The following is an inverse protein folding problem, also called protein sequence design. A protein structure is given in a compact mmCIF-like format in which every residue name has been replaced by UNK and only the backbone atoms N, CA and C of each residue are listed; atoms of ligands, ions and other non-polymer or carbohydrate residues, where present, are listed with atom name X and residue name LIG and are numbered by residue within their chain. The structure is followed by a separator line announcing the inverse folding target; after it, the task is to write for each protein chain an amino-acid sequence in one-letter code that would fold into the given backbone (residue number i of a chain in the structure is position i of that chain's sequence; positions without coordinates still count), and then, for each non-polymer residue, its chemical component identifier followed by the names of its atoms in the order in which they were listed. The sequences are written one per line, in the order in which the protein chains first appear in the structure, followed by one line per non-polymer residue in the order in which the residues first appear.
data_IF_306979967269
#
_entry.id   IF_306979967269
#
_cell.length_a   1.000
_cell.length_b   1.000
_cell.length_c   1.000
_cell.angle_alpha   90.00
_cell.angle_beta   90.00
_cell.angle_gamma   90.00
#
_symmetry.space_group_name_H-M   'P 1'
#
loop_
_entity.id
_entity.type
_entity.pdbx_description
1 polymer ?
#
# COMPACT_ATOMS: atom_id res chain seq x y z
N UNK A 1 24.65 11.92 3.74
CA UNK A 1 25.44 12.97 4.28
C UNK A 1 26.65 12.01 4.46
N UNK A 2 26.66 10.60 4.95
CA UNK A 2 28.52 9.88 4.48
C UNK A 2 27.88 8.41 5.01
N UNK A 3 28.44 7.46 4.64
CA UNK A 3 28.63 6.03 4.43
C UNK A 3 28.35 5.28 6.33
N UNK A 4 27.59 4.58 6.46
CA UNK A 4 27.10 3.92 7.71
C UNK A 4 26.27 4.68 8.48
N UNK A 5 25.78 5.72 7.80
CA UNK A 5 24.47 6.56 8.57
C UNK A 5 23.12 7.20 7.56
N UNK A 6 22.64 7.92 8.42
CA UNK A 6 21.03 8.46 8.07
C UNK A 6 20.09 7.90 8.52
N UNK A 7 18.89 8.63 7.93
CA UNK A 7 17.83 8.17 8.49
C UNK A 7 17.57 7.28 7.23
N UNK A 8 16.80 6.10 7.76
CA UNK A 8 16.23 5.01 6.42
C UNK A 8 14.96 4.36 6.33
N UNK A 9 14.26 5.24 6.12
CA UNK A 9 12.77 4.26 6.13
C UNK A 9 12.52 3.44 5.43
N UNK A 10 12.27 2.30 6.26
CA UNK A 10 12.31 0.77 5.25
C UNK A 10 11.36 0.58 4.92
N UNK A 11 11.16 1.30 3.18
CA UNK A 11 9.83 1.03 2.57
C UNK A 11 9.42 -0.05 2.54
N UNK A 12 7.72 -0.58 2.51
CA UNK A 12 7.16 -2.20 2.55
C UNK A 12 7.16 -2.65 1.32
N UNK A 13 6.89 -2.36 0.21
CA UNK A 13 6.23 -2.82 -0.73
C UNK A 13 7.33 -2.71 -2.04
N UNK A 14 7.93 -3.43 -2.76
CA UNK A 14 8.91 -3.85 -4.01
C UNK A 14 9.43 -2.47 -4.50
N UNK A 15 7.65 -2.05 -4.51
CA UNK A 15 7.87 -0.85 -5.96
C UNK A 15 7.10 0.85 -5.17
N UNK A 16 7.29 0.53 -4.29
CA UNK A 16 6.60 2.15 -3.28
C UNK A 16 7.49 2.99 -3.70
N UNK A 17 9.03 3.23 -3.28
CA UNK A 17 9.98 4.16 -3.98
C UNK A 17 9.39 4.28 -4.85
N UNK A 18 9.47 4.00 -6.46
CA UNK A 18 8.95 3.47 -7.63
C UNK A 18 7.95 4.20 -7.82
N UNK A 19 6.82 4.07 -7.52
CA UNK A 19 5.29 4.63 -7.65
C UNK A 19 5.12 5.53 -6.54
N UNK A 20 5.59 6.17 -5.74
CA UNK A 20 6.09 7.34 -5.17
C UNK A 20 6.63 8.23 -6.26
N UNK A 21 7.96 8.30 -6.66
CA UNK A 21 8.83 8.65 -7.72
C UNK A 21 7.84 9.05 -9.24
N UNK A 22 7.20 8.27 -9.59
CA UNK A 22 5.97 8.31 -11.04
C UNK A 22 5.08 9.01 -10.58
N UNK A 23 4.68 9.63 -9.31
CA UNK A 23 3.72 10.54 -8.78
C UNK A 23 2.29 9.66 -8.64
N UNK A 24 2.21 8.85 -8.32
CA UNK A 24 0.94 7.86 -7.52
C UNK A 24 0.69 8.31 -6.51
N UNK A 25 0.77 9.98 -6.05
CA UNK A 25 0.54 10.72 -4.90
C UNK A 25 -0.81 11.96 -5.38
N UNK A 26 -1.32 11.69 -4.76
CA UNK A 26 -2.83 12.62 -5.65
C UNK A 26 -2.77 14.35 -5.56
N UNK A 27 -1.46 14.78 -5.06
CA UNK A 27 -0.83 16.28 -4.77
C UNK A 27 0.55 16.27 -5.78
N UNK A 28 0.97 15.44 -6.32
CA UNK A 28 2.11 15.64 -6.97
C UNK A 28 1.86 14.61 -8.54
N UNK A 29 3.08 15.42 -9.50
CA UNK A 29 3.14 14.40 -10.57
C UNK A 29 4.54 14.15 -9.98
N UNK A 30 5.60 13.44 -11.21
CA UNK A 30 6.61 12.23 -10.77
C UNK A 30 7.70 13.25 -10.29
N UNK A 31 8.73 13.01 -9.53
CA UNK A 31 9.92 13.25 -8.73
C UNK A 31 9.02 14.34 -7.38
N UNK A 32 8.14 13.73 -6.72
CA UNK A 32 6.92 14.90 -6.05
C UNK A 32 7.24 16.07 -6.09
N UNK A 33 6.50 16.40 -7.28
CA UNK A 33 6.56 18.22 -7.61
C UNK A 33 4.90 18.34 -7.62
N UNK A 34 4.91 19.46 -6.70
CA UNK A 34 3.65 19.92 -6.43
C UNK A 34 2.17 20.37 -7.84
N UNK A 35 0.76 19.57 -7.81
CA UNK A 35 0.57 20.11 -8.34
C UNK A 35 -0.28 21.48 -8.45
N UNK A 36 0.01 22.28 -7.50
CA UNK A 36 -0.45 23.57 -7.29
C UNK A 36 0.89 24.57 -8.26
N UNK A 37 1.99 24.51 -8.60
CA UNK A 37 2.88 24.89 -9.22
C UNK A 37 2.61 24.86 -10.25
N UNK A 38 2.09 26.18 -10.90
CA UNK A 38 1.77 26.27 -12.39
C UNK A 38 2.98 26.27 -13.25
N UNK A 39 4.29 26.67 -12.53
CA UNK A 39 5.37 26.53 -13.34
C UNK A 39 5.54 24.91 -14.04
N UNK A 40 5.19 24.08 -12.51
CA UNK A 40 5.90 22.60 -12.82
C UNK A 40 4.71 21.87 -13.68
N UNK A 41 3.21 22.68 -13.71
CA UNK A 41 2.29 21.98 -14.12
C UNK A 41 2.06 22.26 -15.95
N UNK A 42 2.48 23.58 -16.23
CA UNK A 42 3.08 23.23 -17.27
C UNK A 42 4.08 23.14 -17.94
N UNK A 43 4.88 22.24 -17.44
CA UNK A 43 5.47 21.29 -18.34
C UNK A 43 5.13 19.89 -18.56
N UNK A 44 4.05 19.53 -17.67
CA UNK A 44 3.21 18.52 -17.60
C UNK A 44 1.96 18.77 -18.93
N UNK A 45 1.14 19.59 -19.17
CA UNK A 45 0.45 20.32 -19.71
C UNK A 45 1.14 20.32 -21.40
N UNK A 46 2.35 20.77 -21.28
CA UNK A 46 2.89 20.65 -22.58
C UNK A 46 3.23 19.49 -23.46
N UNK A 47 4.25 18.70 -22.44
CA UNK A 47 4.38 17.63 -22.47
C UNK A 47 3.07 16.52 -23.02
N UNK A 48 2.12 16.63 -22.65
CA UNK A 48 0.61 15.52 -22.39
C UNK A 48 -0.09 16.37 -23.63
N UNK A 49 -0.17 17.45 -24.22
CA UNK A 49 -0.90 18.50 -24.59
C UNK A 49 -2.52 18.35 -24.09
N UNK A 50 -2.70 18.51 -22.88
CA UNK A 50 -4.00 18.89 -22.20
C UNK A 50 -3.38 19.70 -21.12
N UNK A 51 -4.56 20.23 -20.66
CA UNK A 51 -5.12 20.81 -19.45
C UNK A 51 -5.15 20.00 -18.38
N UNK A 52 -4.19 20.38 -17.18
CA UNK A 52 -4.16 19.05 -15.96
C UNK A 52 -4.76 20.36 -14.73
N UNK A 53 -5.47 19.63 -14.06
CA UNK A 53 -6.36 20.07 -12.62
C UNK A 53 -4.96 20.44 -12.01
N UNK A 54 -5.19 21.45 -11.12
CA UNK A 54 -4.83 22.27 -9.88
C UNK A 54 -4.62 22.14 -8.55
N UNK A 55 -6.10 21.13 -8.26
CA UNK A 55 -6.45 20.94 -7.17
C UNK A 55 -5.72 19.29 -6.82
N UNK A 56 -5.64 19.45 -5.66
CA UNK A 56 -5.06 18.12 -4.72
C UNK A 56 -5.98 16.93 -5.48
N UNK A 57 -5.80 15.90 -5.69
CA UNK A 57 -6.85 14.50 -5.23
C UNK A 57 -7.04 14.12 -3.93
N UNK A 58 -7.65 13.28 -3.75
CA UNK A 58 -8.18 13.14 -2.81
C UNK A 58 -7.29 11.52 -2.19
N UNK A 59 -6.53 11.21 -0.56
CA UNK A 59 -6.29 9.81 -0.40
C UNK A 59 -7.10 8.41 -0.04
N UNK A 60 -6.88 7.41 -0.03
CA UNK A 60 -7.65 6.27 -0.48
C UNK A 60 -9.00 6.36 0.68
N UNK A 61 -9.04 6.79 2.16
CA UNK A 61 -9.71 6.90 3.01
C UNK A 61 -10.76 8.41 2.80
N UNK A 62 -10.12 9.40 2.29
CA UNK A 62 -10.75 10.39 1.51
C UNK A 62 -11.98 10.32 0.71
N UNK A 63 -11.48 9.52 -0.30
CA UNK A 63 -11.92 8.44 -1.68
C UNK A 63 -13.44 7.79 -0.94
N UNK A 64 -13.56 7.39 -0.04
CA UNK A 64 -14.31 6.62 0.66
C UNK A 64 -15.55 7.06 0.85
N UNK A 65 -14.89 8.17 1.77
CA UNK A 65 -16.12 9.34 2.29
C UNK A 65 -17.03 9.68 1.07
N UNK A 66 -16.10 10.26 0.33
CA UNK A 66 -16.64 10.52 -1.44
C UNK A 66 -17.62 9.74 -1.99
N UNK A 67 -17.05 8.58 -1.98
CA UNK A 67 -17.84 7.27 -1.97
C UNK A 67 -19.33 7.78 -1.56
N UNK A 68 -19.21 7.51 -0.16
CA UNK A 68 -20.73 7.64 0.51
C UNK A 68 -21.49 8.89 0.84
N UNK A 69 -20.68 10.18 0.23
CA UNK A 69 -21.47 11.61 0.12
C UNK A 69 -22.32 11.44 -1.73
N UNK A 70 -21.59 10.41 -2.13
CA UNK A 70 -22.46 9.91 -3.80
C UNK A 70 -21.67 10.94 -4.50
N UNK A 71 -20.53 11.53 -4.42
CA UNK A 71 -19.89 12.99 -5.13
C UNK A 71 -19.04 11.54 -5.69
N UNK A 72 -18.06 10.61 -5.36
CA UNK A 72 -17.28 9.33 -6.32
C UNK A 72 -18.41 8.55 -6.52
N UNK A 73 -18.66 8.18 -8.07
CA UNK A 73 -19.69 7.35 -8.05
C UNK A 73 -19.30 6.18 -9.21
N UNK A 74 -17.82 5.82 -9.78
CA UNK A 74 -16.72 5.35 -10.11
C UNK A 74 -15.82 5.19 -10.04
N UNK A 75 -15.02 3.72 -9.72
CA UNK A 75 -13.97 3.84 -9.22
C UNK A 75 -13.11 2.96 -9.53
N UNK A 76 -11.68 2.89 -10.29
CA UNK A 76 -11.09 1.79 -10.73
C UNK A 76 -9.53 1.71 -9.95
N UNK A 77 -9.50 0.42 -9.61
CA UNK A 77 -8.45 0.22 -8.58
C UNK A 77 -7.94 -1.29 -9.40
N UNK A 78 -6.19 -0.69 -9.51
CA UNK A 78 -5.30 -1.55 -10.22
C UNK A 78 -4.51 -2.10 -8.54
N UNK A 79 -4.38 -3.59 -8.61
CA UNK A 79 -3.28 -4.13 -8.18
C UNK A 79 -3.46 -3.53 -6.36
N UNK A 80 -4.55 -3.49 -6.02
CA UNK A 80 -4.53 -2.71 -4.21
C UNK A 80 -5.98 -3.99 -3.77
N UNK A 81 -6.35 -4.00 -2.29
CA UNK A 81 -7.09 -4.96 -1.89
C UNK A 81 -8.11 -4.01 -0.99
N UNK A 82 -8.47 -2.66 -1.03
CA UNK A 82 -9.07 -2.04 -0.56
C UNK A 82 -10.44 -2.81 0.43
N UNK A 83 -10.92 -3.86 0.05
CA UNK A 83 -11.63 -4.54 0.93
C UNK A 83 -11.04 -5.39 2.18
N UNK A 84 -10.04 -5.61 1.92
CA UNK A 84 -8.95 -6.27 3.08
C UNK A 84 -8.52 -5.05 3.85
N UNK A 85 -7.67 -4.04 3.04
CA UNK A 85 -6.29 -3.42 3.44
C UNK A 85 -6.91 -2.14 4.35
N UNK A 86 -7.66 -1.46 3.62
CA UNK A 86 -8.05 -0.09 4.44
C UNK A 86 -8.53 -0.14 5.87
N UNK A 87 -8.52 0.80 6.61
CA UNK A 87 -8.84 0.65 7.88
C UNK A 87 -10.66 0.98 7.97
N UNK A 88 -11.10 0.43 9.18
CA UNK A 88 -12.66 0.27 9.13
C UNK A 88 -13.00 -0.36 7.57
N UNK A 89 -12.38 -1.45 7.49
CA UNK A 89 -13.21 -2.18 6.16
C UNK A 89 -14.59 -2.44 6.52
N UNK A 90 -15.54 -2.57 7.23
CA UNK A 90 -16.53 -2.24 7.02
C UNK A 90 -17.24 -0.70 6.28
N UNK A 91 -16.68 -0.24 6.72
CA UNK A 91 -17.06 1.30 5.57
C UNK A 91 -16.57 1.50 4.59
N UNK A 92 -15.30 0.99 4.05
CA UNK A 92 -14.93 0.56 2.64
C UNK A 92 -15.60 -0.33 2.08
N UNK A 93 -16.40 -1.39 3.02
CA UNK A 93 -16.73 -2.36 1.75
C UNK A 93 -18.69 -2.05 1.57
N UNK A 94 -18.56 -1.49 2.24
CA UNK A 94 -19.82 -0.32 2.52
C UNK A 94 -19.96 0.80 0.87
N UNK A 95 -19.05 1.36 1.48
CA UNK A 95 -18.37 1.89 -0.14
C UNK A 95 -18.32 1.59 -1.59
N UNK A 96 -17.56 0.43 -1.35
CA UNK A 96 -17.11 -0.83 -2.58
C UNK A 96 -18.24 -0.60 -3.05
N UNK A 97 -19.63 -1.11 -2.23
CA UNK A 97 -20.89 -1.93 -2.71
C UNK A 97 -21.85 -0.45 -3.02
N UNK A 98 -21.57 1.07 -2.78
CA UNK A 98 -22.49 1.99 -3.16
C UNK A 98 -21.85 2.31 -4.69
N UNK A 99 -20.93 2.13 -5.21
CA UNK A 99 -20.24 2.57 -6.99
C UNK A 99 -21.31 2.53 -7.75
N UNK A 100 -21.52 2.91 -8.61
CA UNK A 100 -22.00 2.71 -9.82
C UNK A 100 -21.23 1.72 -10.60
N UNK A 101 -20.12 2.07 -10.82
CA UNK A 101 -18.89 1.28 -11.71
C UNK A 101 -18.36 1.28 -10.76
N UNK A 102 -17.59 -0.07 -10.84
CA UNK A 102 -15.95 -0.88 -10.58
C UNK A 102 -15.55 -1.24 -10.86
N UNK A 103 -14.06 -0.96 -11.42
CA UNK A 103 -13.52 -1.57 -12.13
C UNK A 103 -11.95 -2.15 -11.44
N UNK A 104 -11.50 -3.51 -11.62
CA UNK A 104 -10.40 -3.90 -10.66
C UNK A 104 -9.41 -4.41 -11.39
N UNK A 105 -8.67 -3.98 -11.64
CA UNK A 105 -7.29 -4.64 -12.23
C UNK A 105 -6.17 -5.63 -11.11
N UNK A 106 -6.44 -7.10 -11.07
CA UNK A 106 -5.63 -7.30 -10.67
C UNK A 106 -5.15 -9.08 -11.05
N UNK A 107 -4.20 -9.90 -9.83
CA UNK A 107 -4.21 -10.97 -10.47
C UNK A 107 -5.16 -12.47 -10.10
N UNK A 108 -5.48 -11.89 -9.06
CA UNK A 108 -7.14 -12.69 -8.75
C UNK A 108 -7.77 -11.75 -8.38
N UNK A 109 -9.07 -13.07 -8.36
CA UNK A 109 -9.95 -12.70 -7.42
C UNK A 109 -10.02 -12.39 -6.07
N UNK A 110 -9.41 -10.70 -5.82
CA UNK A 110 -9.31 -10.76 -4.42
C UNK A 110 -10.90 -10.29 -3.77
N UNK A 111 -10.83 -10.24 -1.92
CA UNK A 111 -12.24 -9.35 -2.02
C UNK A 111 -12.53 -8.24 -2.37
N UNK A 112 -11.62 -7.34 -2.21
CA UNK A 112 -12.09 -6.12 -3.81
C UNK A 112 -12.76 -6.23 -5.00
N UNK A 113 -12.20 -7.22 -5.71
CA UNK A 113 -12.78 -7.93 -6.85
C UNK A 113 -14.46 -8.16 -6.46
N UNK A 114 -14.59 -8.81 -5.78
CA UNK A 114 -16.14 -9.80 -5.36
C UNK A 114 -17.04 -8.55 -5.45
N UNK A 115 -16.99 -6.57 -5.43
CA UNK A 115 -17.96 -5.88 -5.49
C UNK A 115 -17.54 -5.79 -6.99
N UNK A 116 -16.50 -5.60 -8.13
CA UNK A 116 -16.38 -5.42 -9.19
C UNK A 116 -17.35 -5.53 -10.12
N UNK A 117 -18.09 -4.66 -10.83
CA UNK A 117 -18.59 -4.77 -12.48
C UNK A 117 -17.71 -5.65 -13.44
N UNK A 118 -16.34 -4.76 -13.56
CA UNK A 118 -15.73 -5.55 -14.75
C UNK A 118 -14.43 -5.79 -13.81
N UNK A 119 -13.76 -6.81 -14.22
CA UNK A 119 -12.41 -7.75 -13.32
C UNK A 119 -11.42 -7.49 -14.98
N UNK A 120 -10.27 -6.73 -14.74
CA UNK A 120 -9.31 -7.11 -15.96
C UNK A 120 -8.15 -7.95 -15.43
N UNK A 121 -7.55 -8.88 -15.91
CA UNK A 121 -6.93 -9.44 -15.29
C UNK A 121 -5.42 -9.33 -16.34
N UNK A 122 -4.65 -8.93 -14.77
CA UNK A 122 -3.04 -8.18 -15.42
C UNK A 122 -2.13 -9.61 -14.89
N UNK A 123 -1.25 -9.17 -15.47
CA UNK A 123 0.15 -10.09 -15.50
C UNK A 123 0.96 -10.16 -14.26
N UNK A 124 1.75 -11.21 -13.57
CA UNK A 124 2.30 -11.32 -12.26
C UNK A 124 3.74 -10.81 -12.75
N UNK A 125 4.59 -10.48 -11.89
CA UNK A 125 6.05 -10.62 -12.14
C UNK A 125 7.29 -11.20 -12.80
N UNK A 126 6.84 -12.23 -12.74
CA UNK A 126 7.40 -13.27 -13.69
C UNK A 126 7.27 -13.13 -14.89
N UNK A 127 5.79 -12.37 -15.32
CA UNK A 127 5.16 -12.32 -16.84
C UNK A 127 5.39 -11.17 -17.52
N UNK A 128 5.78 -10.28 -17.04
CA UNK A 128 6.00 -8.78 -17.70
C UNK A 128 7.89 -8.27 -17.10
N UNK A 129 7.42 -7.15 -17.94
CA UNK A 129 9.06 -6.26 -18.25
C UNK A 129 8.59 -4.94 -17.92
N UNK A 130 9.82 -4.48 -17.14
CA UNK A 130 9.41 -3.07 -16.67
C UNK A 130 10.64 -2.87 -15.11
N UNK A 131 10.22 -2.30 -14.41
CA UNK A 131 11.24 -1.83 -13.61
C UNK A 131 10.62 -1.35 -12.06
N UNK A 132 11.64 -1.62 -11.19
CA UNK A 132 11.45 -1.56 -9.53
C UNK A 132 12.23 -0.65 -9.05
N UNK A 133 11.92 0.36 -8.33
CA UNK A 133 13.06 1.12 -7.66
C UNK A 133 12.52 0.82 -6.01
N UNK A 134 13.53 0.09 -5.42
CA UNK A 134 13.68 -0.33 -3.59
C UNK A 134 13.65 0.71 -3.10
N UNK A 135 13.84 0.46 -1.65
CA UNK A 135 14.27 1.10 -0.56
C UNK A 135 15.35 2.18 -0.54
N UNK A 136 16.28 2.03 -1.45
CA UNK A 136 17.91 2.47 -1.30
C UNK A 136 17.96 3.32 -2.84
N UNK A 137 16.29 3.66 -3.82
CA UNK A 137 16.62 3.99 -4.73
C UNK A 137 17.39 3.28 -5.85
N UNK A 138 17.25 1.95 -5.96
CA UNK A 138 17.89 1.23 -6.89
C UNK A 138 16.74 0.75 -7.87
N UNK A 139 16.86 1.53 -8.97
CA UNK A 139 15.56 1.15 -9.81
C UNK A 139 16.56 -0.60 -10.68
N UNK A 140 15.68 -1.26 -11.04
CA UNK A 140 16.53 -2.13 -11.11
C UNK A 140 15.25 -3.20 -12.11
N UNK A 141 15.81 -3.75 -13.38
CA UNK A 141 15.04 -4.52 -14.25
C UNK A 141 14.31 -5.69 -14.41
N UNK A 142 12.95 -6.26 -14.49
CA UNK A 142 12.31 -6.51 -14.25
C UNK A 142 12.28 -7.43 -15.84
N UNK A 143 12.41 -8.80 -16.15
CA UNK A 143 12.35 -9.84 -17.16
C UNK A 143 11.44 -10.85 -17.10
N UNK A 144 10.86 -11.01 -18.27
CA UNK A 144 10.01 -11.94 -18.59
C UNK A 144 10.58 -13.37 -17.92
N UNK A 145 10.29 -14.50 -17.23
CA UNK A 145 10.48 -15.26 -17.20
C UNK A 145 9.67 -16.69 -17.55
N UNK A 146 7.98 -15.98 -17.38
CA UNK A 146 7.04 -16.95 -18.22
C UNK A 146 6.13 -15.90 -19.22
N UNK A 147 5.38 -16.59 -19.95
CA UNK A 147 4.40 -16.57 -20.93
C UNK A 147 3.31 -16.14 -20.21
N UNK A 148 2.41 -14.81 -20.39
CA UNK A 148 1.29 -14.23 -19.82
C UNK A 148 0.22 -15.58 -20.20
N UNK A 149 -0.83 -15.61 -18.79
CA UNK A 149 -1.26 -16.66 -18.71
C UNK A 149 -2.83 -16.39 -19.58
N UNK A 150 -3.40 -16.67 -20.19
CA UNK A 150 -4.60 -16.90 -20.71
C UNK A 150 -4.60 -15.73 -21.35
N UNK A 151 -5.78 -14.77 -21.18
CA UNK A 151 -5.82 -13.35 -21.72
C UNK A 151 -4.92 -12.37 -21.04
N UNK A 152 -4.44 -12.45 -19.98
CA UNK A 152 -3.74 -11.75 -18.99
C UNK A 152 -2.93 -10.92 -19.75
N UNK A 153 -3.19 -9.46 -19.96
CA UNK A 153 -1.95 -8.49 -20.06
C UNK A 153 -1.01 -7.50 -19.10
N UNK A 154 -0.01 -7.21 -19.58
CA UNK A 154 0.66 -6.35 -18.76
C UNK A 154 -0.22 -5.02 -18.55
N UNK A 155 0.09 -4.13 -17.03
CA UNK A 155 -0.81 -3.45 -16.71
C UNK A 155 -0.72 -2.07 -17.59
N UNK A 156 0.18 -2.12 -17.87
CA UNK A 156 0.11 -0.93 -19.03
C UNK A 156 -0.70 -0.52 -19.79
N UNK A 157 -0.35 -1.96 -20.64
CA UNK A 157 -1.28 -2.20 -21.86
C UNK A 157 -2.63 -2.23 -21.97
N UNK A 158 -3.37 -2.07 -20.49
CA UNK A 158 -4.59 -2.18 -19.98
C UNK A 158 -5.11 -0.71 -20.11
N UNK A 159 -3.76 0.13 -19.46
CA UNK A 159 -4.28 1.56 -19.33
C UNK A 159 -3.94 1.95 -20.52
N UNK A 160 -3.31 1.99 -21.56
CA UNK A 160 -3.29 2.33 -22.92
C UNK A 160 -4.53 1.96 -23.62
N UNK A 161 -4.90 0.51 -23.67
CA UNK A 161 -6.48 0.45 -24.34
C UNK A 161 -7.91 0.90 -23.70
N UNK A 162 -7.36 1.14 -22.23
CA UNK A 162 -8.49 2.21 -21.90
C UNK A 162 -8.42 3.57 -22.59
N UNK A 163 -7.35 4.09 -22.40
CA UNK A 163 -6.87 5.03 -22.91
C UNK A 163 -7.63 5.82 -24.03
N UNK A 164 -6.86 4.89 -24.97
CA UNK A 164 -7.56 4.85 -26.63
C UNK A 164 -8.74 4.65 -27.02
N UNK A 165 -9.48 4.01 -26.29
CA UNK A 165 -10.59 4.02 -26.11
C UNK A 165 -10.97 5.13 -25.99
N UNK A 166 -10.81 5.69 -24.86
CA UNK A 166 -11.23 7.61 -24.71
C UNK A 166 -10.68 8.30 -25.40
N UNK A 167 -9.82 8.15 -26.33
CA UNK A 167 -9.65 8.97 -27.81
C UNK A 167 -8.15 10.28 -27.01
N UNK A 168 -7.57 9.25 -26.29
CA UNK A 168 -6.19 9.67 -26.28
C UNK A 168 -5.34 9.64 -26.89
N UNK A 169 -5.09 8.90 -28.30
CA UNK A 169 -4.28 8.43 -29.37
C UNK A 169 -2.88 7.81 -28.45
N UNK A 170 -2.87 6.99 -27.58
CA UNK A 170 -1.64 6.34 -26.91
C UNK A 170 -0.72 5.57 -27.66
N UNK A 171 0.36 5.71 -28.04
CA UNK A 171 1.22 4.70 -28.90
C UNK A 171 2.28 4.12 -28.21
N UNK A 172 2.14 3.43 -27.03
CA UNK A 172 3.98 2.72 -26.14
C UNK A 172 3.80 1.57 -26.80
N UNK A 173 4.76 0.93 -27.43
CA UNK A 173 5.03 -0.73 -27.90
C UNK A 173 5.51 -0.86 -26.80
N UNK A 174 6.30 -0.04 -25.62
CA UNK A 174 6.43 -1.36 -24.45
C UNK A 174 6.56 -0.38 -23.09
N UNK A 175 7.18 -1.14 -22.20
CA UNK A 175 7.49 -0.22 -21.21
C UNK A 175 9.18 0.75 -20.73
N UNK A 176 9.75 0.49 -22.38
CA UNK A 176 10.83 1.14 -22.55
C UNK A 176 10.65 2.41 -22.75
N UNK A 177 9.41 2.66 -23.76
CA UNK A 177 9.08 4.04 -24.30
C UNK A 177 8.05 4.79 -23.21
N UNK A 178 7.18 4.18 -22.01
CA UNK A 178 7.12 5.18 -20.77
C UNK A 178 8.24 5.09 -20.04
N UNK A 179 9.17 4.37 -20.24
CA UNK A 179 9.91 5.02 -19.35
C UNK A 179 10.72 5.86 -19.73
N UNK A 180 11.08 5.99 -21.01
CA UNK A 180 11.87 7.44 -21.44
C UNK A 180 11.13 8.70 -21.61
N UNK A 181 9.94 8.54 -21.30
CA UNK A 181 8.73 9.56 -21.27
C UNK A 181 8.70 10.10 -20.02
N UNK A 182 8.87 9.24 -18.97
CA UNK A 182 9.73 9.73 -17.94
C UNK A 182 10.59 10.07 -17.54
N UNK A 183 11.91 9.58 -17.84
CA UNK A 183 13.03 10.79 -18.03
C UNK A 183 13.05 11.48 -18.48
N UNK A 184 12.00 12.02 -19.43
CA UNK A 184 11.44 13.77 -19.76
C UNK A 184 11.83 14.91 -18.59
N UNK A 185 10.64 14.04 -17.62
CA UNK A 185 10.35 14.97 -16.35
C UNK A 185 11.30 14.85 -15.73
N UNK A 186 11.43 13.51 -15.18
CA UNK A 186 12.32 12.81 -13.95
C UNK A 186 13.58 12.99 -13.67
N UNK A 187 14.36 13.50 -12.87
CA UNK A 187 15.53 14.06 -12.60
C UNK A 187 16.19 12.63 -12.20
N UNK A 188 15.48 12.01 -11.15
CA UNK A 188 15.70 10.75 -10.55
C UNK A 188 16.35 9.55 -12.19
N UNK A 189 15.89 9.55 -12.93
CA UNK A 189 16.37 9.06 -14.27
C UNK A 189 16.73 9.34 -15.33
N UNK A 190 17.55 10.58 -15.50
CA UNK A 190 17.85 11.39 -16.36
C UNK A 190 18.88 10.30 -16.97
N UNK A 191 19.95 10.17 -16.00
CA UNK A 191 21.18 9.65 -16.17
C UNK A 191 21.10 7.56 -16.11
N UNK A 192 19.76 7.42 -16.43
CA UNK A 192 19.36 5.89 -16.24
C UNK A 192 18.55 5.64 -17.54
N UNK A 193 18.92 4.79 -18.74
CA UNK A 193 18.34 4.51 -20.16
C UNK A 193 17.90 3.25 -19.90
N UNK A 194 16.66 2.47 -20.85
CA UNK A 194 16.79 1.67 -20.69
C UNK A 194 17.34 0.41 -21.20
N UNK A 195 18.16 0.64 -21.82
CA UNK A 195 19.87 0.10 -22.72
C UNK A 195 20.68 -0.11 -21.25
N UNK A 196 20.87 0.65 -20.86
CA UNK A 196 21.98 0.90 -19.48
C UNK A 196 21.27 0.08 -18.43
N UNK A 197 20.22 0.21 -18.11
CA UNK A 197 18.88 -1.06 -17.27
C UNK A 197 19.38 -2.72 -18.01
N UNK A 198 19.48 -2.72 -18.91
CA UNK A 198 19.42 -4.07 -19.92
C UNK A 198 20.93 -4.57 -19.70
N UNK A 199 21.52 -3.59 -19.80
CA UNK A 199 22.89 -4.16 -19.38
C UNK A 199 23.34 -4.00 -18.01
N UNK A 200 23.32 -3.53 -16.96
CA UNK A 200 23.88 -3.35 -15.85
C UNK A 200 22.82 -4.02 -14.83
N UNK A 201 21.38 -4.41 -15.30
CA UNK A 201 20.21 -4.84 -14.25
C UNK A 201 20.02 -3.65 -13.15
N UNK A 202 20.57 -2.32 -12.86
CA UNK A 202 20.02 -1.81 -12.09
C UNK A 202 20.96 -0.92 -11.63
N UNK A 203 20.63 0.42 -11.52
CA UNK A 203 20.86 1.73 -11.38
C UNK A 203 20.73 2.55 -10.35
N UNK A 204 21.70 3.13 -9.28
CA UNK A 204 20.94 3.74 -8.26
C UNK A 204 20.86 5.30 -8.17
N UNK A 205 19.50 6.13 -8.28
CA UNK A 205 19.61 7.51 -8.45
C UNK A 205 20.12 7.98 -7.34
N UNK A 206 20.57 9.47 -6.99
CA UNK A 206 20.66 10.07 -8.26
C UNK A 206 22.20 9.70 -9.45
N UNK A 207 22.52 10.44 -10.42
CA UNK A 207 23.23 9.58 -11.29
C UNK A 207 23.38 10.74 -11.98
N UNK A 208 24.83 11.34 -12.27
CA UNK A 208 25.54 12.34 -12.81
C UNK A 208 25.46 12.24 -14.19
N UNK A 209 25.38 10.91 -15.17
CA UNK A 209 25.49 11.16 -16.23
C UNK A 209 25.54 9.67 -16.67
N UNK A 210 24.85 9.10 -17.67
CA UNK A 210 24.00 7.82 -18.64
C UNK A 210 25.34 6.55 -18.50
N UNK A 211 26.37 7.26 -18.24
CA UNK A 211 28.18 6.48 -18.08
C UNK A 211 28.42 6.71 -17.05
N UNK A 212 27.95 7.06 -15.64
CA UNK A 212 28.39 7.17 -14.44
C UNK A 212 27.58 6.57 -13.18
N UNK A 213 28.45 6.19 -12.47
CA UNK A 213 27.42 5.00 -11.13
C UNK A 213 27.14 6.03 -10.78
N UNK A 214 25.66 5.39 -10.02
CA UNK A 214 24.86 6.22 -9.22
C UNK A 214 25.31 6.27 -7.86
N UNK A 215 24.33 7.28 -7.21
CA UNK A 215 25.41 7.78 -5.66
C UNK A 215 24.29 7.00 -4.39
N UNK A 216 24.98 6.08 -3.69
CA UNK A 216 24.43 5.25 -2.92
C UNK A 216 24.12 6.10 -1.50
N UNK A 217 24.68 6.99 -1.21
CA UNK A 217 25.01 8.15 -0.42
C UNK A 217 24.67 9.44 -0.92
N UNK A 218 23.32 9.99 -0.50
CA UNK A 218 22.42 11.33 -0.68
C UNK A 218 23.48 12.36 0.55
N UNK A 219 23.00 13.75 0.30
CA UNK A 219 23.45 14.70 0.92
C UNK A 219 24.53 14.97 1.25
N UNK A 220 25.64 14.45 0.98
CA UNK A 220 26.81 14.77 1.25
C UNK A 220 27.36 16.34 1.04
N UNK A 221 26.66 17.06 -0.15
CA UNK A 221 27.07 18.77 -0.42
C UNK A 221 25.97 19.12 0.49
N UNK A 222 25.27 19.01 0.78
CA UNK A 222 24.18 19.73 1.26
C UNK A 222 22.67 19.14 2.08
N UNK A 223 22.12 19.99 2.36
CA UNK A 223 20.63 19.12 1.89
C UNK A 223 19.66 19.75 0.90
N UNK A 224 18.81 19.27 0.69
CA UNK A 224 18.04 20.38 -0.86
C UNK A 224 16.54 21.13 0.02
N UNK A 225 16.74 22.10 0.29
CA UNK A 225 16.29 23.10 1.01
C UNK A 225 17.13 24.82 0.52
N UNK A 226 16.15 25.58 0.32
CA UNK A 226 17.07 26.64 -0.23
C UNK A 226 18.66 27.61 0.30
N UNK A 227 18.03 27.11 2.09
CA UNK A 227 19.44 27.06 2.69
C UNK A 227 20.44 26.43 2.74
N UNK A 228 20.77 24.77 1.93
CA UNK A 228 21.53 23.87 2.02
C UNK A 228 21.65 23.18 3.34
N UNK A 229 21.01 23.53 3.97
CA UNK A 229 20.74 23.03 5.66
C UNK A 229 19.58 22.59 5.99
N UNK A 230 19.82 21.59 7.02
CA UNK A 230 18.80 20.64 7.56
C UNK A 230 17.85 21.44 8.24
N UNK A 231 16.47 21.68 8.31
CA UNK A 231 15.43 21.81 9.03
C UNK A 231 15.62 21.32 10.48
N UNK A 232 15.39 21.73 11.68
CA UNK A 232 14.76 21.17 12.79
C UNK A 232 13.48 21.50 13.05
N UNK A 233 12.62 20.64 13.35
CA UNK A 233 11.17 20.46 14.15
C UNK A 233 10.97 20.02 15.04
N UNK A 234 10.50 20.81 16.15
CA UNK A 234 10.06 20.59 17.74
C UNK A 234 9.02 19.56 17.32
N UNK A 235 8.99 18.69 17.62
CA UNK A 235 7.40 17.74 17.99
C UNK A 235 6.69 17.18 19.27
N UNK A 236 5.70 17.71 19.40
CA UNK A 236 5.08 17.55 20.65
C UNK A 236 4.65 16.03 20.60
N UNK A 237 3.98 15.28 21.92
CA UNK A 237 3.98 14.13 22.19
C UNK A 237 2.55 14.13 22.36
N UNK A 238 1.66 13.02 21.37
CA UNK A 238 0.52 13.87 21.30
C UNK A 238 -0.47 12.25 21.83
N UNK A 239 -1.47 12.05 22.02
CA UNK A 239 -1.96 10.47 22.85
C UNK A 239 -2.68 9.99 21.64
N UNK A 240 -2.62 9.11 21.36
CA UNK A 240 -3.63 8.21 20.16
C UNK A 240 -5.28 8.70 19.99
N UNK A 241 -5.83 8.88 19.04
CA UNK A 241 -7.25 9.41 18.99
C UNK A 241 -8.34 8.19 19.76
N UNK A 242 -7.97 6.93 20.18
CA UNK A 242 -8.42 5.92 20.75
C UNK A 242 -8.10 5.06 21.95
N UNK A 243 -7.95 5.66 22.85
CA UNK A 243 -7.73 4.97 24.46
C UNK A 243 -8.32 3.99 24.64
N UNK A 244 -7.57 2.84 25.42
CA UNK A 244 -8.09 1.78 25.93
C UNK A 244 -9.28 2.38 27.22
N UNK A 245 -10.40 1.72 27.68
CA UNK A 245 -11.37 2.21 28.44
C UNK A 245 -12.27 0.90 29.36
N UNK A 246 -12.59 1.43 29.94
CA UNK A 246 -13.59 -0.20 30.87
C UNK A 246 -14.52 -1.05 29.80
N UNK A 247 -14.48 -1.06 28.21
CA UNK A 247 -15.45 -1.54 27.56
C UNK A 247 -14.62 -2.28 27.05
N UNK A 248 -13.28 -1.80 26.43
CA UNK A 248 -12.12 -2.10 25.64
C UNK A 248 -11.03 -1.89 26.46
N UNK A 249 -10.69 -2.70 27.10
CA UNK A 249 -9.44 -2.48 28.43
C UNK A 249 -8.02 -2.88 27.68
N UNK A 250 -8.10 -3.63 26.31
CA UNK A 250 -6.62 -4.26 25.54
C UNK A 250 -6.28 -2.89 24.66
N UNK A 251 -4.84 -2.63 24.08
CA UNK A 251 -4.57 -2.14 22.62
C UNK A 251 -3.97 -3.16 22.07
N UNK A 252 -4.72 -2.91 20.66
CA UNK A 252 -4.76 -3.50 19.43
C UNK A 252 -3.31 -3.04 18.86
N UNK A 253 -2.53 -3.95 18.38
CA UNK A 253 -1.65 -3.77 17.38
C UNK A 253 -1.53 -4.41 16.04
N UNK A 254 -1.65 -3.72 14.81
CA UNK A 254 -1.22 -4.93 13.89
C UNK A 254 -0.29 -5.00 13.16
N UNK A 255 0.15 -5.96 12.63
CA UNK A 255 1.38 -5.65 11.46
C UNK A 255 1.51 -7.33 10.64
N UNK A 256 2.90 -7.33 10.03
CA UNK A 256 3.03 -8.82 9.57
C UNK A 256 3.64 -9.87 9.99
N UNK A 257 3.43 -10.71 9.77
CA UNK A 257 4.25 -12.02 9.53
C UNK A 257 5.49 -12.17 8.35
N UNK A 258 6.30 -13.37 8.66
CA UNK A 258 7.52 -13.83 8.06
C UNK A 258 6.47 -14.01 6.64
N UNK A 259 5.79 -14.86 6.84
CA UNK A 259 5.23 -16.13 5.66
C UNK A 259 4.41 -15.69 4.97
N UNK A 260 3.45 -14.30 5.15
CA UNK A 260 2.59 -14.15 4.76
C UNK A 260 2.55 -12.27 4.16
N UNK A 261 2.55 -12.05 3.09
CA UNK A 261 2.62 -10.52 2.33
C UNK A 261 1.52 -9.89 2.14
N UNK A 262 1.15 -9.24 3.19
CA UNK A 262 0.22 -8.19 3.25
C UNK A 262 -1.39 -8.54 3.59
N UNK A 263 -2.20 -8.31 2.31
CA UNK A 263 -3.29 -9.22 2.60
C UNK A 263 -3.36 -11.08 1.98
N UNK A 264 -2.13 -11.10 2.16
CA UNK A 264 -2.43 -12.77 1.83
C UNK A 264 -2.91 -13.05 0.64
N UNK A 265 -3.34 -12.22 -0.28
CA UNK A 265 -3.23 -12.71 -2.26
C UNK A 265 -2.76 -13.49 -2.56
N UNK A 266 -1.26 -13.57 -2.69
CA UNK A 266 -0.31 -14.38 -3.07
C UNK A 266 0.49 -15.61 -2.72
N UNK A 267 0.72 -15.46 -1.30
CA UNK A 267 1.47 -15.75 -0.13
C UNK A 267 1.04 -16.95 0.24
N UNK A 268 -0.25 -16.80 0.40
CA UNK A 268 -1.77 -18.04 1.14
C UNK A 268 -1.98 -18.77 0.07
N UNK A 269 -1.91 -18.97 -1.47
CA UNK A 269 -1.74 -19.56 -2.46
C UNK A 269 -0.57 -20.22 -2.49
N UNK A 270 0.82 -20.00 -2.15
CA UNK A 270 1.79 -21.15 -1.86
C UNK A 270 1.64 -22.07 -1.05
N UNK A 271 1.42 -23.36 -1.43
CA UNK A 271 1.53 -24.19 -0.32
C UNK A 271 2.28 -24.41 0.29
N UNK A 272 3.76 -24.04 0.40
CA UNK A 272 5.02 -24.15 0.61
C UNK A 272 4.80 -22.80 2.14
N UNK A 273 4.54 -21.60 1.49
CA UNK A 273 4.03 -20.33 2.76
C UNK A 273 2.90 -20.66 4.09
N UNK A 274 1.66 -21.19 3.20
CA UNK A 274 0.77 -21.34 3.57
C UNK A 274 0.44 -22.80 4.51
N UNK A 275 0.88 -23.90 4.49
CA UNK A 275 1.53 -24.36 5.15
C UNK A 275 2.12 -24.59 6.78
N UNK A 276 2.97 -23.47 6.62
CA UNK A 276 3.65 -22.82 7.88
C UNK A 276 2.63 -22.17 8.87
N UNK A 277 2.55 -21.25 8.00
CA UNK A 277 1.06 -20.51 9.25
C UNK A 277 -0.02 -20.41 8.70
N UNK A 278 -0.91 -21.50 8.44
CA UNK A 278 -2.46 -21.06 7.51
C UNK A 278 -3.40 -20.98 8.45
N UNK A 279 -3.25 -20.63 9.93
CA UNK A 279 -4.27 -20.22 11.12
C UNK A 279 -4.10 -19.07 11.14
N UNK A 280 -5.18 -17.96 11.38
CA UNK A 280 -5.30 -16.71 12.16
C UNK A 280 -5.41 -16.50 13.14
N UNK A 281 -4.76 -15.76 14.22
CA UNK A 281 -3.89 -15.69 15.15
C UNK A 281 -4.05 -14.67 16.22
N UNK A 282 -4.28 -13.99 17.14
CA UNK A 282 -4.53 -12.94 18.10
C UNK A 282 -3.33 -13.86 19.29
N UNK A 283 -1.96 -13.23 19.17
CA UNK A 283 -1.02 -13.06 19.92
C UNK A 283 -1.61 -11.99 21.00
N UNK A 284 -1.28 -13.33 22.39
CA UNK A 284 -1.23 -12.84 23.50
C UNK A 284 -0.66 -12.83 24.70
N UNK A 285 0.09 -12.10 25.55
CA UNK A 285 0.99 -11.81 26.70
C UNK A 285 0.20 -13.32 27.47
N UNK A 286 1.46 -14.28 27.87
CA UNK A 286 0.42 -15.67 28.65
C UNK A 286 0.17 -14.42 30.08
N UNK A 287 0.75 -14.05 30.60
CA UNK A 287 -0.36 -13.15 31.85
C UNK A 287 -1.50 -12.67 31.68
N UNK A 288 -1.67 -12.05 30.67
CA UNK A 288 -3.01 -11.36 30.28
C UNK A 288 -3.87 -12.72 29.75
N UNK A 289 -3.68 -13.35 28.96
CA UNK A 289 -4.01 -15.18 28.75
C UNK A 289 -4.61 -15.86 30.04
N UNK A 290 -3.70 -15.50 31.45
CA UNK A 290 -4.20 -16.38 32.58
C UNK A 290 -4.98 -15.47 33.40
N UNK A 291 -4.98 -14.16 33.23
CA UNK A 291 -6.13 -13.41 33.73
C UNK A 291 -7.50 -13.36 32.89
N UNK A 292 -7.28 -13.39 31.48
CA UNK A 292 -8.89 -13.40 30.84
C UNK A 292 -9.21 -15.16 31.00
N UNK A 293 -8.66 -15.86 31.67
CA UNK A 293 -8.98 -17.48 31.59
C UNK A 293 -8.62 -18.24 30.59
N UNK A 294 -7.95 -18.20 29.54
CA UNK A 294 -7.46 -18.44 28.14
C UNK A 294 -6.33 -19.49 28.09
N UNK A 295 -6.27 -20.04 26.83
CA UNK A 295 -5.34 -21.42 27.16
C UNK A 295 -4.70 -21.13 25.61
N UNK A 296 -3.78 -21.45 25.15
CA UNK A 296 -3.19 -21.49 23.69
C UNK A 296 -4.09 -22.53 22.85
N UNK A 297 -4.57 -21.82 21.47
CA UNK A 297 -5.60 -22.72 20.64
C UNK A 297 -7.04 -22.24 20.82
N UNK A 298 -7.34 -21.60 22.00
CA UNK A 298 -8.69 -21.45 22.32
C UNK A 298 -9.11 -20.50 21.28
N UNK A 299 -10.23 -20.85 20.48
CA UNK A 299 -11.14 -19.78 20.18
C UNK A 299 -11.73 -18.51 20.63
N UNK A 300 -11.30 -17.23 20.61
CA UNK A 300 -11.53 -15.69 21.22
C UNK A 300 -11.84 -14.94 19.96
N UNK A 301 -13.11 -14.19 21.10
CA UNK A 301 -13.60 -13.11 19.90
C UNK A 301 -12.88 -11.61 20.36
N UNK A 302 -12.29 -11.41 19.49
CA UNK A 302 -11.63 -9.65 19.33
C UNK A 302 -12.67 -8.51 19.16
N UNK A 303 -13.17 -7.57 19.52
CA UNK A 303 -14.11 -6.64 19.45
C UNK A 303 -13.86 -5.76 19.97
N UNK A 304 -13.73 -4.53 18.97
CA UNK A 304 -13.52 -3.35 18.76
C UNK A 304 -15.39 -2.43 18.45
N UNK A 305 -14.78 -1.23 18.52
CA UNK A 305 -16.18 -0.01 18.69
C UNK A 305 -16.39 -0.36 17.13
N UNK A 306 -15.96 -0.79 16.31
CA UNK A 306 -15.96 -0.79 14.84
C UNK A 306 -16.80 -2.58 14.45
N UNK A 307 -16.50 -3.56 15.29
CA UNK A 307 -16.86 -4.77 14.81
C UNK A 307 -15.96 -5.79 15.44
N UNK A 308 -15.95 -6.97 15.33
CA UNK A 308 -15.06 -7.54 15.68
C UNK A 308 -14.88 -9.31 14.97
N UNK A 309 -14.00 -10.06 15.02
CA UNK A 309 -13.38 -11.09 14.53
C UNK A 309 -13.35 -12.45 15.22
N UNK A 310 -13.19 -13.37 15.18
CA UNK A 310 -13.38 -14.97 15.72
C UNK A 310 -11.87 -15.36 15.44
N UNK A 311 -10.63 -15.78 15.88
CA UNK A 311 -9.38 -16.08 15.47
C UNK A 311 -9.04 -16.75 16.88
N UNK A 312 -8.04 -17.72 16.74
CA UNK A 312 -7.10 -18.39 17.18
C UNK A 312 -6.49 -17.39 18.66
N UNK A 313 -6.30 -18.01 20.30
CA UNK A 313 -5.18 -17.21 20.42
C UNK A 313 -3.90 -18.24 21.02
N UNK A 314 -3.06 -17.40 20.40
CA UNK A 314 -1.65 -17.41 20.84
C UNK A 314 -1.20 -16.91 21.69
N UNK A 315 0.02 -17.63 22.27
CA UNK A 315 0.36 -17.48 23.48
C UNK A 315 1.83 -16.16 23.08
N UNK A 316 2.39 -15.33 23.43
CA UNK A 316 3.51 -14.72 22.82
C UNK A 316 4.26 -13.99 23.82
N UNK A 317 5.40 -13.70 24.34
CA UNK A 317 5.80 -13.17 25.32
C UNK A 317 6.65 -11.82 24.63
N UNK A 318 6.43 -12.04 23.26
CA UNK A 318 7.08 -10.54 22.74
C UNK A 318 6.06 -9.59 22.66
N UNK A 319 4.94 -9.71 22.77
CA UNK A 319 3.64 -8.94 22.94
C UNK A 319 3.80 -8.11 24.33
N UNK A 320 3.68 -6.65 24.95
CA UNK A 320 3.47 -6.46 26.19
C UNK A 320 2.18 -6.86 26.72
N UNK A 321 2.20 -6.87 27.87
CA UNK A 321 0.86 -7.05 28.91
C UNK A 321 0.11 -5.67 28.58
N UNK A 322 -1.53 -6.15 28.52
CA UNK A 322 -2.54 -5.06 28.20
C UNK A 322 -2.28 -4.72 26.29
N UNK A 323 -1.36 -5.80 25.94
CA UNK A 323 -1.75 -5.35 24.39
C UNK A 323 -2.08 -6.80 23.73
N UNK A 324 -2.60 -7.29 22.50
CA UNK A 324 -2.78 -7.91 21.57
C UNK A 324 -1.92 -7.05 20.02
N UNK A 325 -1.42 -8.46 19.34
CA UNK A 325 -1.25 -8.24 18.01
C UNK A 325 -1.84 -9.56 17.37
N UNK A 326 -2.45 -8.96 15.77
CA UNK A 326 -2.97 -9.56 14.61
C UNK A 326 -2.54 -9.14 13.29
N UNK A 327 -1.72 -10.02 12.87
CA UNK A 327 -1.77 -10.18 11.43
C UNK A 327 -2.30 -9.85 10.64
N UNK A 328 -2.75 -8.92 9.77
CA UNK A 328 -3.44 -8.46 8.88
C UNK A 328 -3.76 -9.11 7.70
N UNK A 329 -3.06 -10.32 7.56
CA UNK A 329 -2.82 -11.24 6.11
C UNK A 329 -4.01 -12.31 5.97
N UNK A 330 -4.70 -12.17 7.27
CA UNK A 330 -5.87 -13.71 7.18
C UNK A 330 -7.27 -12.92 6.83
N UNK A 331 -7.98 -13.69 5.78
CA UNK A 331 -9.23 -12.40 5.53
C UNK A 331 -10.60 -13.16 5.83
N UNK A 332 -10.14 -14.29 6.10
CA UNK A 332 -11.09 -15.19 7.28
C UNK A 332 -11.71 -14.38 8.98
N UNK A 333 -10.38 -13.79 9.31
CA UNK A 333 -10.12 -13.01 10.32
C UNK A 333 -9.69 -11.45 10.02
N UNK A 334 -10.34 -11.24 9.30
CA UNK A 334 -9.26 -9.45 8.83
C UNK A 334 -9.20 -8.36 10.01
N UNK A 335 -8.16 -8.31 10.14
CA UNK A 335 -7.84 -7.17 11.64
C UNK A 335 -8.50 -5.94 11.15
N UNK A 336 -8.36 -5.55 10.10
CA UNK A 336 -9.32 -4.29 9.96
C UNK A 336 -10.14 -4.20 9.88
N UNK A 337 -11.42 -4.97 10.08
CA UNK A 337 -12.76 -4.81 10.78
C UNK A 337 -12.20 -4.23 12.54
N UNK A 338 -11.56 -4.40 12.30
CA UNK A 338 -11.22 -3.42 14.08
C UNK A 338 -10.64 -2.19 14.00
N UNK A 339 -9.63 -1.87 12.91
CA UNK A 339 -8.74 -0.77 13.53
C UNK A 339 -9.59 0.37 13.00
N UNK A 340 -8.86 1.37 13.72
CA UNK A 340 -9.09 2.76 13.80
C UNK A 340 -9.12 3.76 12.48
N UNK A 341 -10.12 4.43 11.90
CA UNK A 341 -9.76 5.05 10.48
C UNK A 341 -9.34 6.66 10.91
N UNK A 342 -8.83 7.09 12.32
CA UNK A 342 -8.66 8.33 12.76
C UNK A 342 -7.13 8.29 11.45
N UNK A 343 -6.88 9.22 10.90
CA UNK A 343 -5.75 9.76 10.41
C UNK A 343 -4.77 11.08 10.89
N UNK A 344 -3.61 10.63 10.90
CA UNK A 344 -2.31 11.77 10.78
C UNK A 344 -2.59 13.14 10.39
N UNK A 345 -2.58 13.94 10.86
CA UNK A 345 -2.97 15.67 9.88
C UNK A 345 -2.14 15.52 8.78
N UNK A 346 -1.03 15.11 8.84
CA UNK A 346 0.10 15.46 7.72
C UNK A 346 0.03 14.42 6.83
N UNK A 347 0.13 13.29 6.91
CA UNK A 347 0.04 12.14 5.97
C UNK A 347 -0.49 11.33 5.27
N UNK A 348 -2.27 11.72 6.41
CA UNK A 348 -2.96 11.17 6.25
C UNK A 348 -3.20 9.79 6.24
N UNK A 349 -2.34 8.66 7.08
CA UNK A 349 -1.99 7.78 7.49
C UNK A 349 -3.08 7.08 8.67
N UNK A 350 -3.75 6.04 8.05
CA UNK A 350 -4.84 5.41 9.53
C UNK A 350 -3.92 5.27 10.35
N UNK A 351 -4.71 5.03 11.58
CA UNK A 351 -4.29 5.02 13.16
C UNK A 351 -4.07 3.03 13.01
N UNK A 352 -3.46 2.43 12.46
CA UNK A 352 -3.63 1.24 12.16
C UNK A 352 -2.84 0.11 13.24
N UNK A 353 -1.83 0.88 14.08
CA UNK A 353 -0.94 0.29 14.99
C UNK A 353 -1.36 0.85 16.78
N UNK A 354 -2.75 1.63 16.52
CA UNK A 354 -3.43 1.58 18.15
C UNK A 354 -4.47 1.58 17.98
N UNK A 355 -5.58 0.73 18.80
CA UNK A 355 -7.36 0.74 18.40
C UNK A 355 -7.56 -0.08 20.01
N UNK A 356 -8.45 0.47 20.61
CA UNK A 356 -9.11 -0.32 21.98
C UNK A 356 -9.78 -1.60 21.73
N UNK A 357 -9.43 -2.41 22.24
CA UNK A 357 -10.46 -3.65 21.86
C UNK A 357 -10.30 -4.58 23.20
N UNK A 358 -11.29 -5.51 23.27
CA UNK A 358 -11.90 -6.78 24.17
C UNK A 358 -11.56 -7.87 23.79
N UNK A 359 -10.95 -8.85 24.40
CA UNK A 359 -11.10 -10.26 24.10
C UNK A 359 -11.76 -11.07 25.05
N UNK A 360 -12.80 -12.04 24.75
CA UNK A 360 -14.09 -12.61 24.95
C UNK A 360 -13.84 -14.04 24.67
N UNK A 361 -14.26 -15.09 25.36
CA UNK A 361 -14.76 -16.12 24.78
C UNK A 361 -16.01 -15.97 23.96
N UNK A 362 -15.87 -16.58 22.57
CA UNK A 362 -17.25 -16.65 21.78
C UNK A 362 -18.80 -17.31 22.50
N UNK A 363 -20.18 -16.51 22.47
CA UNK A 363 -21.00 -16.96 23.02
C UNK A 363 -21.79 -18.15 21.91
N UNK A 364 -21.39 -19.68 21.77
CA UNK A 364 -21.76 -20.56 21.07
C UNK A 364 -23.18 -20.82 20.83
N UNK A 365 -24.09 -19.39 21.24
CA UNK A 365 -25.26 -19.72 21.60
C UNK A 365 -25.98 -18.92 20.15
N UNK A 366 -25.00 -18.21 19.96
CA UNK A 366 -25.98 -16.82 18.71
C UNK A 366 -25.21 -17.41 17.13
N UNK A 367 -24.58 -18.06 16.92
CA UNK A 367 -24.05 -18.66 15.60
C UNK A 367 -25.31 -19.29 14.76
N UNK A 368 -25.91 -20.27 15.72
CA UNK A 368 -26.91 -20.63 15.35
C UNK A 368 -28.33 -20.09 14.32
N UNK A 369 -28.28 -19.22 14.36
CA UNK A 369 -29.56 -18.72 14.14
C UNK A 369 -29.45 -16.93 13.41
N UNK A 370 -27.80 -17.08 12.70
CA UNK A 370 -28.03 -16.38 11.62
C UNK A 370 -27.50 -17.19 10.41
#
# INVERSE_FOLDING_TARGET
GRPGTGLHPLRGQNNVQGASDAGLIPWVYPDYKSVENDEIRGVYEDLWNRELDRKKGLTVVEIMDQVHAGVIRGMYVMGENPAMSDPDVGHAREGLAKLEHLVVQDLFLTETAAFADVVLPASAFPEKTGTFTNTNRQVQLGRPALELPGDAKQDWWIIQEIANRLGLDWSYDGPADVFDEMRQTMKSLTGITWDRLEVEDSVTYPCDGEDQPGHDVIFGDGFPTPSGRAKLVPAQVTPPDELPDADYPLVLTTGRMLEHWHTGTMTRRSATLNTLEAIAVVSIHPKQMATLGLKPGDRVRVESRRGHIDIAARADRDVPDGMVFIPFCFNEAAANLLTNPQLDPYGKIPEFKFCAVRVTTPDLATEAAE
#
